data_IF_131611832100
#
_entry.id   IF_131611832100
#
_cell.length_a   1.000
_cell.length_b   1.000
_cell.length_c   1.000
_cell.angle_alpha   90.00
_cell.angle_beta   90.00
_cell.angle_gamma   90.00
#
_symmetry.space_group_name_H-M   'P 1'
#
loop_
_entity.id
_entity.type
_entity.pdbx_description
1 polymer ?
#
# COMPACT_ATOMS: atom_id res chain seq x y z
N UNK A 1 -1.37 -21.73 -10.75
CA UNK A 1 -1.18 -20.75 -10.91
C UNK A 1 -1.01 -19.68 -12.27
N UNK A 2 -2.08 -19.20 -12.78
CA UNK A 2 -1.45 -18.02 -13.97
C UNK A 2 -1.10 -17.07 -13.75
N UNK A 3 0.17 -15.83 -14.71
CA UNK A 3 -0.17 -15.01 -13.98
C UNK A 3 -0.69 -14.16 -13.75
N UNK A 4 -2.25 -14.02 -14.64
CA UNK A 4 -3.19 -13.10 -14.26
C UNK A 4 -3.85 -12.99 -13.28
N UNK A 5 -4.19 -14.37 -12.72
CA UNK A 5 -4.47 -14.74 -11.33
C UNK A 5 -3.47 -14.67 -10.23
N UNK A 6 -2.29 -14.61 -10.19
CA UNK A 6 -0.88 -14.20 -9.60
C UNK A 6 -0.95 -12.73 -9.33
N UNK A 7 -1.21 -12.19 -10.82
CA UNK A 7 -1.40 -10.50 -10.20
C UNK A 7 -2.34 -9.75 -9.75
N UNK A 8 -4.10 -10.88 -9.88
CA UNK A 8 -4.98 -9.87 -9.38
C UNK A 8 -4.82 -10.72 -7.45
N UNK A 9 -4.05 -11.43 -7.26
CA UNK A 9 -3.51 -11.87 -5.96
C UNK A 9 -2.84 -10.83 -5.21
N UNK A 10 -2.00 -10.15 -5.49
CA UNK A 10 -0.50 -9.76 -5.60
C UNK A 10 -1.21 -7.56 -5.22
N UNK A 11 -2.20 -7.82 -6.53
CA UNK A 11 -2.72 -6.48 -6.46
C UNK A 11 -3.75 -6.14 -5.20
N UNK A 12 -4.26 -7.51 -4.80
CA UNK A 12 -5.12 -7.52 -3.69
C UNK A 12 -4.25 -7.14 -2.87
N UNK A 13 -3.34 -8.34 -2.48
CA UNK A 13 -2.43 -8.05 -1.09
C UNK A 13 -1.87 -6.40 -0.92
N UNK A 14 -1.29 -5.94 -1.73
CA UNK A 14 -0.92 -4.62 -1.80
C UNK A 14 -2.35 -3.86 -1.51
N UNK A 15 -3.45 -3.82 -2.00
CA UNK A 15 -4.38 -3.07 -1.45
C UNK A 15 -5.24 -2.99 0.17
N UNK A 16 -4.91 -4.41 0.76
CA UNK A 16 -4.83 -4.83 1.99
C UNK A 16 -3.74 -4.42 2.74
N UNK A 17 -2.96 -4.53 2.77
CA UNK A 17 -1.56 -4.10 3.11
C UNK A 17 -1.69 -2.32 3.60
N UNK A 18 -2.43 -1.58 2.55
CA UNK A 18 -2.19 -0.25 2.79
C UNK A 18 -3.09 0.14 4.08
N UNK A 19 -4.04 -0.81 4.45
CA UNK A 19 -5.15 -0.32 5.41
C UNK A 19 -4.55 -0.35 7.11
N UNK A 20 -3.22 -1.01 7.04
CA UNK A 20 -2.70 -0.92 8.61
C UNK A 20 -0.97 -0.71 8.12
N UNK A 21 -0.67 -0.25 7.18
CA UNK A 21 0.71 0.45 6.84
C UNK A 21 1.17 1.50 7.86
N UNK A 22 2.74 1.25 8.11
CA UNK A 22 3.06 2.56 9.15
C UNK A 22 3.12 3.85 8.22
N UNK A 23 2.55 4.41 8.44
CA UNK A 23 2.48 6.06 7.59
C UNK A 23 3.61 6.20 7.47
N UNK A 24 4.73 6.51 8.82
CA UNK A 24 5.90 7.06 9.42
C UNK A 24 6.93 6.65 8.47
N UNK A 25 7.19 5.71 8.05
CA UNK A 25 8.18 4.80 7.00
C UNK A 25 8.01 5.54 5.70
N UNK A 26 9.60 6.23 5.17
CA UNK A 26 9.56 5.93 3.50
C UNK A 26 9.03 5.19 2.82
N UNK A 27 8.66 5.61 1.69
CA UNK A 27 8.16 4.63 0.12
C UNK A 27 8.68 3.35 0.11
N UNK A 28 10.19 3.52 0.02
CA UNK A 28 11.10 2.43 0.09
C UNK A 28 11.16 1.43 0.65
N UNK A 29 11.34 1.54 2.38
CA UNK A 29 10.74 1.07 3.58
C UNK A 29 9.64 0.55 3.47
N UNK A 30 8.26 0.96 2.98
CA UNK A 30 7.10 0.50 2.90
C UNK A 30 6.85 -0.84 1.75
N UNK A 31 7.85 -0.46 1.25
CA UNK A 31 7.62 -1.46 -0.63
C UNK A 31 8.41 -2.27 0.39
N UNK A 32 9.56 -2.78 1.10
CA UNK A 32 10.26 -3.57 1.37
C UNK A 32 9.79 -4.06 2.43
N UNK A 33 9.02 -3.46 3.37
CA UNK A 33 7.76 -4.18 4.55
C UNK A 33 7.06 -4.55 3.42
N UNK A 34 6.34 -4.48 2.51
CA UNK A 34 4.88 -5.31 2.06
C UNK A 34 6.12 -6.26 1.47
N UNK A 35 7.13 -6.34 0.58
CA UNK A 35 7.81 -7.56 0.19
C UNK A 35 7.64 -8.67 0.96
N UNK A 36 8.69 -8.56 2.41
CA UNK A 36 9.25 -9.16 3.24
C UNK A 36 8.17 -9.91 3.88
N UNK A 37 6.40 -9.18 4.27
CA UNK A 37 5.19 -9.52 4.43
C UNK A 37 4.84 -10.68 3.72
N UNK A 38 4.65 -10.30 2.00
CA UNK A 38 3.68 -10.70 1.31
C UNK A 38 4.21 -11.53 0.21
N UNK A 39 5.34 -11.37 -0.29
CA UNK A 39 6.31 -12.02 -1.59
C UNK A 39 8.05 -12.42 -0.62
N UNK A 40 7.92 -13.13 0.40
CA UNK A 40 9.03 -13.27 1.47
C UNK A 40 10.06 -14.05 -0.14
N UNK A 41 11.27 -13.65 0.00
CA UNK A 41 12.15 -14.98 -0.10
C UNK A 41 12.82 -15.84 1.34
N UNK A 42 12.31 -17.12 0.65
CA UNK A 42 12.21 -17.50 1.86
C UNK A 42 13.48 -18.92 1.88
N UNK A 43 13.82 -18.58 0.83
CA UNK A 43 15.30 -19.86 0.22
C UNK A 43 16.72 -18.66 0.32
N UNK A 44 16.66 -17.54 0.69
CA UNK A 44 17.58 -16.39 0.49
C UNK A 44 18.17 -16.27 -0.90
N UNK A 45 18.05 -16.49 -1.73
CA UNK A 45 18.38 -16.62 -2.75
C UNK A 45 17.84 -15.51 -3.92
N UNK A 46 17.50 -14.77 -3.41
CA UNK A 46 16.39 -13.55 -4.26
C UNK A 46 15.42 -13.73 -4.82
N UNK A 47 14.61 -14.97 -4.66
CA UNK A 47 13.81 -15.59 -5.34
C UNK A 47 12.42 -15.54 -4.51
N UNK A 48 11.45 -14.15 -4.68
CA UNK A 48 10.22 -13.80 -3.87
C UNK A 48 9.58 -14.80 -4.43
N UNK A 49 8.65 -15.15 -3.10
CA UNK A 49 7.03 -16.46 -3.51
C UNK A 49 6.05 -15.21 -3.14
N UNK A 50 4.84 -16.25 -3.44
CA UNK A 50 3.13 -15.62 -2.90
C UNK A 50 3.01 -16.94 -2.59
N UNK A 51 2.22 -17.27 -1.47
CA UNK A 51 1.47 -18.05 -0.57
C UNK A 51 -0.17 -18.06 -1.38
N UNK A 52 -0.56 -19.11 -2.43
CA UNK A 52 -1.49 -19.11 -2.62
C UNK A 52 -2.65 -20.13 -1.38
N UNK A 53 -3.25 -18.85 -0.33
CA UNK A 53 -4.00 -19.40 1.07
C UNK A 53 -4.87 -20.55 0.33
N UNK A 54 -5.49 -20.75 -0.94
CA UNK A 54 -6.50 -21.65 -1.33
C UNK A 54 -5.61 -23.37 -1.43
N UNK A 55 -4.42 -23.29 -2.07
CA UNK A 55 -4.11 -24.36 -2.61
C UNK A 55 -2.72 -24.73 -1.31
N UNK A 56 -2.66 -23.63 -0.58
CA UNK A 56 -1.32 -24.02 0.36
C UNK A 56 0.00 -23.74 0.14
N UNK A 57 0.10 -23.79 -1.54
CA UNK A 57 0.96 -24.23 -2.35
C UNK A 57 2.39 -22.03 -2.48
N UNK A 58 3.26 -22.29 -3.04
CA UNK A 58 4.19 -21.30 -2.79
C UNK A 58 4.42 -20.85 -4.90
N UNK A 59 4.01 -19.96 -4.78
CA UNK A 59 4.18 -19.76 -6.83
C UNK A 59 5.15 -18.45 -6.64
N UNK A 60 6.45 -19.19 -7.56
CA UNK A 60 7.30 -18.34 -7.49
C UNK A 60 6.81 -16.82 -8.42
N UNK A 61 7.21 -15.83 -8.05
CA UNK A 61 6.73 -14.29 -8.10
C UNK A 61 8.25 -14.16 -9.43
N UNK A 62 8.12 -14.08 -11.10
CA UNK A 62 8.97 -13.17 -11.99
C UNK A 62 9.07 -12.06 -11.31
N UNK A 63 10.71 -11.68 -12.25
CA UNK A 63 10.95 -10.11 -11.83
C UNK A 63 10.24 -8.89 -12.65
N UNK A 64 9.34 -9.44 -13.71
CA UNK A 64 8.31 -8.83 -14.70
C UNK A 64 7.26 -8.22 -13.65
N UNK A 65 6.73 -9.61 -12.60
CA UNK A 65 5.46 -9.24 -12.24
C UNK A 65 5.84 -8.30 -10.65
N UNK A 66 7.51 -8.63 -10.14
CA UNK A 66 7.50 -8.06 -8.82
C UNK A 66 8.21 -6.25 -9.15
N UNK A 67 8.39 -5.59 -10.80
CA UNK A 67 8.45 -4.75 -10.97
C UNK A 67 6.79 -4.08 -11.40
N UNK A 68 6.38 -4.69 -12.23
CA UNK A 68 4.72 -4.27 -12.26
C UNK A 68 4.07 -4.38 -10.71
N UNK A 69 4.45 -4.96 -9.50
CA UNK A 69 3.66 -4.81 -8.51
C UNK A 69 4.47 -3.27 -7.74
N UNK A 70 5.33 -3.32 -7.30
CA UNK A 70 6.67 -2.22 -7.05
C UNK A 70 6.11 -0.66 -8.03
N UNK A 71 5.91 -0.93 -9.44
CA UNK A 71 5.09 0.49 -9.75
C UNK A 71 3.77 0.97 -9.44
N UNK A 72 3.00 -0.17 -9.49
CA UNK A 72 1.32 0.25 -8.63
C UNK A 72 1.10 0.53 -7.13
N UNK A 73 2.20 -0.46 -6.49
CA UNK A 73 2.37 0.09 -5.33
C UNK A 73 2.67 1.50 -5.07
N UNK A 74 3.85 1.64 -5.30
CA UNK A 74 4.29 3.26 -5.49
C UNK A 74 3.36 4.31 -5.97
N UNK A 75 2.32 4.11 -6.89
CA UNK A 75 1.37 4.74 -7.99
C UNK A 75 -0.05 5.22 -6.75
N UNK A 76 -0.47 3.74 -6.03
CA UNK A 76 -1.15 3.84 -4.98
C UNK A 76 -0.61 4.69 -4.11
N UNK A 77 0.49 4.20 -3.24
CA UNK A 77 1.31 5.04 -2.12
C UNK A 77 0.90 7.00 -2.35
N UNK A 78 1.59 6.97 -3.38
CA UNK A 78 1.33 8.48 -4.01
C UNK A 78 -0.03 8.77 -3.30
N UNK A 79 -1.42 8.42 -4.44
CA UNK A 79 -2.20 8.69 -4.07
C UNK A 79 -2.89 9.05 -3.42
N UNK A 80 -3.17 8.14 -2.14
CA UNK A 80 -3.06 8.07 -1.13
C UNK A 80 -2.63 9.44 0.04
N UNK A 81 -1.09 9.27 -0.37
CA UNK A 81 -0.65 10.62 0.57
C UNK A 81 -1.33 11.92 0.09
N UNK A 82 -1.54 12.14 -1.37
CA UNK A 82 -2.03 13.12 -1.81
C UNK A 82 -3.18 13.40 -1.13
N UNK A 83 -4.18 12.67 -1.25
CA UNK A 83 -5.39 12.60 -0.92
C UNK A 83 -5.57 13.13 0.55
N UNK A 84 -4.64 12.75 1.68
CA UNK A 84 -4.28 12.64 2.99
C UNK A 84 -3.94 14.11 3.14
N UNK A 85 -3.06 15.16 2.41
CA UNK A 85 -2.90 16.72 2.38
C UNK A 85 -3.29 17.38 1.77
N UNK A 86 -4.36 17.04 0.67
CA UNK A 86 -6.13 17.74 0.45
C UNK A 86 -6.70 17.49 1.59
N UNK A 87 -7.05 16.54 2.15
CA UNK A 87 -7.97 16.68 3.18
C UNK A 87 -7.87 17.39 4.64
N UNK A 88 -6.19 17.24 4.94
CA UNK A 88 -5.58 18.19 6.03
C UNK A 88 -6.02 19.83 5.39
N UNK A 89 -5.29 20.38 4.42
CA UNK A 89 -5.70 21.70 3.34
C UNK A 89 -7.06 22.15 3.58
N UNK A 90 -8.20 21.45 3.43
CA UNK A 90 -9.85 21.30 3.12
C UNK A 90 -9.96 21.61 4.91
N UNK A 91 -9.40 20.52 5.75
CA UNK A 91 -9.89 20.97 7.22
C UNK A 91 -9.24 22.72 7.88
N UNK A 92 -8.45 22.75 7.46
CA UNK A 92 -7.40 24.14 7.60
C UNK A 92 -8.42 25.24 7.31
N UNK A 93 -8.74 25.09 5.93
CA UNK A 93 -9.89 26.21 5.43
C UNK A 93 -10.97 25.91 6.27
N UNK A 94 -11.68 24.77 6.61
CA UNK A 94 -12.84 24.91 7.11
C UNK A 94 -13.22 25.51 8.28
N UNK A 95 -11.96 25.54 9.35
CA UNK A 95 -11.34 25.99 10.71
C UNK A 95 -11.59 27.13 10.76
N UNK A 96 -11.77 28.20 9.93
CA UNK A 96 -11.84 29.88 9.97
C UNK A 96 -12.92 30.34 10.11
N UNK A 97 -13.20 30.55 11.18
CA UNK A 97 -13.98 31.66 12.03
C UNK A 97 -15.75 31.39 11.90
N UNK A 98 -16.24 30.69 13.53
CA UNK A 98 -17.11 30.99 13.97
C UNK A 98 -16.56 32.00 15.58
N UNK A 99 -17.41 33.03 14.82
CA UNK A 99 -17.55 34.12 15.60
C UNK A 99 -18.55 34.09 16.59
N UNK A 100 -17.96 33.31 17.47
CA UNK A 100 -18.72 33.04 19.09
C UNK A 100 -19.41 34.77 19.49
N UNK A 101 -18.61 35.41 19.14
CA UNK A 101 -18.99 37.07 19.88
C UNK A 101 -20.58 37.55 19.94
N UNK A 102 -21.05 37.29 18.13
CA UNK A 102 -22.60 37.43 18.08
C UNK A 102 -23.61 36.42 18.91
N UNK A 103 -23.16 35.54 19.87
CA UNK A 103 -23.91 34.14 20.45
C UNK A 103 -23.77 34.88 21.89
N UNK A 104 -23.11 36.15 22.24
CA UNK A 104 -23.23 36.24 23.43
C UNK A 104 -24.72 37.49 23.58
N UNK A 105 -25.49 37.10 24.12
CA UNK A 105 -26.79 37.54 24.45
C UNK A 105 -25.91 38.52 25.89
#
# INVERSE_FOLDING_TARGET
MDSKKLWLKISGSITYYFKYYNNNLSNEELWWDYVEYALPDIEGNGVHTYLDKQTLERVIVDNEMMDKAKTVFMERLEKRRAKEENEEEENKVLADVIDISKYRK
#
